data_IF_935853706212
#
_entry.id   IF_935853706212
#
_cell.length_a   1.000
_cell.length_b   1.000
_cell.length_c   1.000
_cell.angle_alpha   90.00
_cell.angle_beta   90.00
_cell.angle_gamma   90.00
#
_symmetry.space_group_name_H-M   'P 1'
#
loop_
_entity.id
_entity.type
_entity.pdbx_description
1 polymer ?
#
# COMPACT_ATOMS: atom_id res chain seq x y z
N UNK A 1 -5.30 20.47 -4.90
CA UNK A 1 -5.98 19.27 -6.05
C UNK A 1 -7.08 18.98 -5.77
N UNK A 2 -7.99 18.07 -6.19
CA UNK A 2 -9.07 17.54 -5.68
C UNK A 2 -9.11 15.69 -5.89
N UNK A 3 -9.45 15.09 -4.40
CA UNK A 3 -9.36 14.05 -4.40
C UNK A 3 -10.63 13.22 -4.61
N UNK A 4 -10.53 12.67 -5.34
CA UNK A 4 -12.33 11.96 -6.62
C UNK A 4 -12.14 10.35 -5.91
N UNK A 5 -13.00 10.05 -5.14
CA UNK A 5 -13.16 8.55 -4.86
C UNK A 5 -13.94 7.99 -6.10
N UNK A 6 -13.16 7.05 -6.91
CA UNK A 6 -13.93 6.18 -7.65
C UNK A 6 -13.97 5.18 -7.20
N UNK A 7 -13.23 4.01 -6.21
CA UNK A 7 -13.20 3.18 -5.79
C UNK A 7 -13.52 3.67 -4.05
N UNK A 8 -14.07 2.39 -3.28
CA UNK A 8 -14.03 2.77 -1.78
C UNK A 8 -12.58 2.48 -1.11
N UNK A 9 -12.45 3.96 -0.52
CA UNK A 9 -10.79 4.31 0.33
C UNK A 9 -9.69 4.30 -0.57
N UNK A 10 -10.43 4.73 -2.12
CA UNK A 10 -9.19 5.11 -3.47
C UNK A 10 -9.66 6.36 -3.86
N UNK A 11 -8.51 7.82 -4.08
CA UNK A 11 -8.65 8.61 -4.27
C UNK A 11 -7.47 8.86 -5.35
N UNK A 12 -7.77 9.67 -6.63
CA UNK A 12 -7.18 10.12 -7.62
C UNK A 12 -6.36 11.24 -7.77
N UNK A 13 -5.00 11.42 -7.99
CA UNK A 13 -4.41 12.52 -7.95
C UNK A 13 -3.31 12.75 -9.04
N UNK A 14 -3.30 14.11 -9.21
CA UNK A 14 -1.46 14.53 -9.76
C UNK A 14 -0.54 14.49 -8.75
N UNK A 15 0.92 13.55 -8.92
CA UNK A 15 1.30 13.15 -8.20
C UNK A 15 2.43 14.50 -8.60
N UNK A 16 2.15 15.19 -6.71
CA UNK A 16 3.31 16.53 -6.51
C UNK A 16 4.69 16.18 -6.76
N UNK A 17 5.71 17.44 -6.98
CA UNK A 17 6.79 17.39 -7.80
C UNK A 17 7.73 16.94 -6.62
N UNK A 18 7.48 16.83 -4.86
CA UNK A 18 8.52 16.79 -3.85
C UNK A 18 7.76 16.13 -3.18
N UNK A 19 8.88 15.24 -2.03
CA UNK A 19 8.48 14.20 -0.96
C UNK A 19 7.37 15.29 -0.18
N UNK A 20 7.58 16.13 0.37
CA UNK A 20 6.81 16.73 1.42
C UNK A 20 5.49 17.47 1.35
N UNK A 21 5.12 17.74 -0.02
CA UNK A 21 3.71 18.00 -0.89
C UNK A 21 2.98 16.38 -1.12
N UNK A 22 3.87 15.36 -1.43
CA UNK A 22 3.34 13.90 -1.75
C UNK A 22 3.03 13.63 -0.30
N UNK A 23 3.76 13.80 1.10
CA UNK A 23 3.47 13.17 1.97
C UNK A 23 2.43 13.99 2.67
N UNK A 24 2.08 15.13 2.60
CA UNK A 24 0.51 16.26 2.77
C UNK A 24 -0.28 15.70 2.11
N UNK A 25 -0.73 15.13 0.84
CA UNK A 25 -1.91 14.69 0.05
C UNK A 25 -1.81 13.25 0.77
N UNK A 26 -1.16 12.43 0.79
CA UNK A 26 -1.30 11.16 1.80
C UNK A 26 -1.74 11.25 3.16
N UNK A 27 -1.35 12.40 3.99
CA UNK A 27 -2.03 12.44 5.23
C UNK A 27 -3.28 12.62 5.15
N UNK A 28 -3.61 13.97 3.90
CA UNK A 28 -5.16 13.84 3.94
C UNK A 28 -5.79 13.34 3.49
N UNK A 29 -5.45 12.77 2.85
CA UNK A 29 -6.20 11.45 2.31
C UNK A 29 -6.78 10.43 3.31
N UNK A 30 -5.65 10.00 4.27
CA UNK A 30 -5.95 9.25 5.17
C UNK A 30 -6.58 9.70 6.49
N UNK A 31 -6.84 11.49 6.56
CA UNK A 31 -7.75 11.63 7.51
C UNK A 31 -9.35 11.72 6.64
N UNK A 32 -9.35 11.53 5.50
CA UNK A 32 -11.01 11.41 5.31
C UNK A 32 -11.17 10.02 4.78
N UNK A 33 -10.36 8.69 5.81
CA UNK A 33 -10.76 7.61 5.74
C UNK A 33 -10.43 6.95 4.41
N UNK A 34 -9.69 7.47 3.48
CA UNK A 34 -8.95 6.63 2.19
C UNK A 34 -7.92 6.02 2.87
N UNK A 35 -7.54 5.28 1.75
CA UNK A 35 -6.57 3.90 2.10
C UNK A 35 -5.36 3.89 0.75
N UNK A 36 -5.48 4.28 0.01
CA UNK A 36 -5.06 4.69 -1.68
C UNK A 36 -5.07 5.85 -1.63
N UNK A 37 -3.92 6.31 -2.62
CA UNK A 37 -3.82 7.55 -3.61
C UNK A 37 -3.25 6.79 -4.35
N UNK A 38 -4.10 6.92 -6.08
CA UNK A 38 -3.16 6.41 -7.16
C UNK A 38 -3.16 8.23 -7.83
N UNK A 39 -1.68 8.05 -7.79
CA UNK A 39 -1.05 9.29 -8.53
C UNK A 39 -0.61 9.12 -9.62
N UNK A 40 -0.87 10.14 -10.80
CA UNK A 40 -0.58 10.37 -12.30
C UNK A 40 0.55 11.29 -12.52
N UNK A 41 1.93 10.54 -13.60
CA UNK A 41 2.42 11.91 -13.68
C UNK A 41 2.87 11.95 -15.48
N UNK A 42 2.66 12.67 -16.58
CA UNK A 42 4.07 12.09 -17.57
C UNK A 42 4.97 11.53 -17.65
N UNK A 43 5.05 10.47 -18.66
CA UNK A 43 6.09 9.57 -18.03
C UNK A 43 7.70 10.22 -18.77
N UNK A 44 7.56 11.80 -18.55
CA UNK A 44 8.76 11.97 -19.05
C UNK A 44 8.82 13.50 -18.05
N UNK A 45 8.27 13.42 -16.96
CA UNK A 45 8.14 14.30 -15.30
C UNK A 45 9.37 13.49 -14.61
N UNK A 46 10.50 13.82 -15.01
CA UNK A 46 11.76 13.54 -14.28
C UNK A 46 11.70 14.06 -12.30
N UNK A 47 10.67 14.87 -11.98
CA UNK A 47 10.71 15.19 -10.97
C UNK A 47 9.84 14.43 -9.98
N UNK A 48 8.40 14.44 -10.87
CA UNK A 48 7.58 13.08 -10.31
C UNK A 48 8.35 11.74 -10.39
N UNK A 49 9.10 11.71 -11.19
CA UNK A 49 9.81 10.31 -11.30
C UNK A 49 10.69 10.05 -9.89
N UNK A 50 10.68 11.11 -9.56
CA UNK A 50 12.05 11.29 -8.62
C UNK A 50 11.93 11.16 -7.14
N UNK A 51 10.25 11.27 -7.03
CA UNK A 51 9.30 11.05 -5.79
C UNK A 51 9.00 9.60 -5.43
N UNK A 52 8.74 9.42 -6.62
CA UNK A 52 8.34 7.65 -6.74
C UNK A 52 9.87 6.97 -6.18
N UNK A 53 10.71 7.35 -6.87
CA UNK A 53 12.20 6.54 -6.67
C UNK A 53 12.40 6.44 -4.87
N UNK A 54 12.42 8.06 -4.40
CA UNK A 54 12.25 8.60 -3.06
C UNK A 54 11.37 7.37 -2.03
N UNK A 55 10.23 7.44 -2.80
CA UNK A 55 9.20 6.59 -1.34
C UNK A 55 9.41 5.52 -1.99
N UNK A 56 10.00 4.64 -2.94
CA UNK A 56 10.23 3.27 -3.33
C UNK A 56 9.25 3.03 -3.70
N UNK A 57 8.01 3.84 -4.30
CA UNK A 57 6.89 3.26 -4.80
C UNK A 57 6.97 2.44 -6.22
N UNK A 58 5.99 1.70 -6.62
CA UNK A 58 6.02 0.55 -7.87
C UNK A 58 5.13 1.53 -8.55
N UNK A 59 5.55 1.79 -10.18
CA UNK A 59 4.71 2.64 -11.01
C UNK A 59 4.64 1.59 -12.24
N UNK A 60 3.64 1.51 -12.92
CA UNK A 60 3.49 1.52 -14.38
C UNK A 60 3.58 3.08 -15.22
N UNK A 61 3.88 2.54 -16.85
CA UNK A 61 3.39 3.44 -17.74
C UNK A 61 2.56 3.12 -18.25
N UNK A 62 1.44 3.77 -18.88
CA UNK A 62 -0.23 3.80 -19.54
C UNK A 62 -0.33 5.13 -20.15
N UNK A 63 -0.03 5.01 -21.82
CA UNK A 63 -1.15 5.94 -22.65
C UNK A 63 -0.26 7.37 -22.49
N UNK A 64 1.45 7.12 -22.10
CA UNK A 64 2.34 7.96 -21.70
C UNK A 64 2.25 8.86 -20.22
N UNK A 65 1.09 8.33 -19.66
CA UNK A 65 1.64 8.82 -18.38
C UNK A 65 1.98 7.56 -17.65
N UNK A 66 2.56 8.11 -16.18
CA UNK A 66 3.13 6.73 -15.02
C UNK A 66 1.72 6.93 -14.18
N UNK A 67 1.40 5.75 -13.49
CA UNK A 67 0.54 5.81 -12.66
C UNK A 67 1.39 5.03 -11.66
N UNK A 68 0.87 5.49 -10.06
CA UNK A 68 1.62 4.56 -9.13
C UNK A 68 0.43 4.73 -7.98
N UNK A 69 0.28 3.45 -7.06
CA UNK A 69 -0.43 3.46 -6.03
C UNK A 69 0.14 3.49 -4.54
N UNK A 70 -0.13 5.00 -3.81
CA UNK A 70 0.91 5.08 -2.87
C UNK A 70 -0.56 4.67 -1.54
N UNK A 71 0.49 4.17 -0.22
CA UNK A 71 -0.72 4.22 0.68
C UNK A 71 -0.77 5.69 1.43
N UNK A 72 -1.81 5.71 2.20
CA UNK A 72 -1.88 6.89 2.71
C UNK A 72 -1.33 7.03 4.40
N UNK A 73 -1.48 5.64 5.03
CA UNK A 73 -0.41 5.29 6.07
C UNK A 73 -1.13 3.87 6.75
N UNK A 74 0.24 3.19 6.12
CA UNK A 74 0.44 1.60 6.33
C UNK A 74 0.48 1.48 7.66
N UNK A 75 1.38 2.39 8.85
CA UNK A 75 1.59 2.04 10.28
C UNK A 75 -0.15 1.97 10.48
N UNK A 76 -0.72 3.25 10.70
CA UNK A 76 -2.13 3.17 11.10
C UNK A 76 -3.28 2.17 9.78
N UNK A 77 -2.71 1.88 9.06
CA UNK A 77 -4.04 0.20 8.38
C UNK A 77 -3.35 -0.50 9.09
N UNK A 78 -2.58 -0.91 9.78
CA UNK A 78 -1.56 -2.04 10.44
C UNK A 78 -2.53 -1.49 11.53
N UNK A 79 -2.14 -0.99 12.85
CA UNK A 79 -3.11 -0.42 13.69
C UNK A 79 -4.48 -0.47 14.10
N UNK A 80 -5.42 0.04 12.69
CA UNK A 80 -6.48 -0.55 12.69
C UNK A 80 -6.52 -2.10 12.70
N UNK A 81 -5.72 -2.58 11.55
CA UNK A 81 -6.24 -4.19 11.70
C UNK A 81 -6.05 -5.29 12.48
N UNK A 82 -5.00 -4.41 13.41
CA UNK A 82 -4.75 -4.89 15.21
C UNK A 82 -6.05 -4.79 15.99
N UNK A 83 -6.54 -3.69 15.71
CA UNK A 83 -7.76 -3.62 16.45
C UNK A 83 -9.52 -4.08 16.00
N UNK A 84 -8.92 -5.04 15.16
CA UNK A 84 -10.16 -5.54 14.80
C UNK A 84 -10.35 -6.72 15.38
N UNK A 85 -11.92 -7.57 14.84
CA UNK A 85 -11.31 -9.22 15.48
C UNK A 85 -11.43 -10.11 14.44
N UNK A 86 -11.04 -10.73 13.97
CA UNK A 86 -10.46 -11.75 13.04
C UNK A 86 -11.75 -11.96 12.28
N UNK A 87 -12.71 -11.87 12.47
CA UNK A 87 -13.85 -11.76 11.12
C UNK A 87 -13.92 -10.98 10.09
N UNK A 88 -13.37 -9.46 11.11
CA UNK A 88 -13.75 -8.29 10.84
C UNK A 88 -12.31 -7.92 10.22
N UNK A 89 -11.24 -8.39 10.11
CA UNK A 89 -9.79 -8.35 9.00
C UNK A 89 -10.48 -9.12 8.29
N UNK A 90 -10.24 -10.15 8.20
CA UNK A 90 -10.79 -10.70 6.73
C UNK A 90 -11.66 -10.01 5.84
N UNK A 91 -13.04 -9.27 6.63
CA UNK A 91 -14.13 -8.63 5.70
C UNK A 91 -12.89 -7.62 5.39
N UNK A 92 -12.60 -6.39 5.93
CA UNK A 92 -12.08 -5.24 5.65
C UNK A 92 -10.63 -5.50 4.90
N UNK A 93 -9.84 -7.00 4.83
CA UNK A 93 -9.18 -7.08 3.83
C UNK A 93 -9.47 -7.60 2.58
N UNK A 94 -10.85 -8.22 2.47
CA UNK A 94 -11.02 -7.97 1.04
C UNK A 94 -12.20 -7.23 0.62
N UNK A 95 -12.64 -6.15 0.97
CA UNK A 95 -12.92 -4.87 0.33
C UNK A 95 -11.85 -4.11 0.27
N UNK A 96 -10.12 -3.99 0.37
CA UNK A 96 -9.48 -3.81 0.76
C UNK A 96 -9.14 -3.37 -1.34
N UNK A 97 -8.32 -2.29 -1.73
CA UNK A 97 -8.17 -1.92 -3.40
C UNK A 97 -7.15 -2.85 -3.75
N UNK A 98 -5.95 -3.42 -2.65
CA UNK A 98 -4.51 -4.28 -3.11
C UNK A 98 -4.83 -5.29 -2.63
N UNK A 99 -5.53 -6.01 -1.88
CA UNK A 99 -5.56 -7.24 -1.07
C UNK A 99 -5.33 -8.16 -2.13
N UNK A 100 -5.27 -8.01 -3.32
CA UNK A 100 -4.91 -9.18 -3.92
C UNK A 100 -3.32 -8.87 -5.18
N UNK A 101 -2.81 -7.46 -3.99
CA UNK A 101 -1.34 -7.41 -4.84
C UNK A 101 -0.49 -7.77 -4.05
N UNK A 102 0.49 -9.01 -4.30
CA UNK A 102 1.49 -9.82 -3.46
C UNK A 102 2.76 -8.58 -3.34
N UNK A 103 2.85 -7.72 -3.62
CA UNK A 103 3.74 -6.75 -3.19
C UNK A 103 3.59 -5.55 -2.06
N UNK A 104 2.18 -4.93 -2.07
CA UNK A 104 1.30 -4.58 -0.95
C UNK A 104 1.54 -5.37 0.26
N UNK A 105 1.20 -6.84 0.62
CA UNK A 105 1.44 -7.51 1.58
C UNK A 105 2.69 -7.69 2.12
N UNK A 106 3.71 -7.79 1.43
CA UNK A 106 5.39 -7.65 1.52
C UNK A 106 5.58 -6.47 2.41
N UNK A 107 4.82 -5.38 1.77
CA UNK A 107 5.45 -4.11 2.55
C UNK A 107 5.19 -4.04 3.60
N UNK A 108 3.74 -4.71 4.14
CA UNK A 108 2.90 -4.60 5.96
C UNK A 108 3.99 -5.71 6.63
N UNK A 109 4.00 -6.41 6.16
CA UNK A 109 4.85 -7.77 6.82
C UNK A 109 6.42 -7.08 7.10
N UNK A 110 6.93 -6.07 6.37
CA UNK A 110 7.96 -5.55 6.13
C UNK A 110 8.13 -4.86 7.63
N UNK A 111 7.04 -3.83 7.70
CA UNK A 111 6.39 -2.99 8.57
C UNK A 111 6.36 -3.49 10.12
N UNK A 112 5.55 -4.92 9.72
CA UNK A 112 4.94 -5.91 11.12
C UNK A 112 6.81 -5.90 11.84
N UNK A 113 8.34 -6.23 10.81
CA UNK A 113 9.33 -6.91 11.65
C UNK A 113 9.79 -5.49 12.40
N UNK A 114 9.33 -4.42 12.30
CA UNK A 114 9.77 -3.52 13.41
C UNK A 114 8.74 -3.51 14.77
N UNK A 115 7.98 -4.20 14.84
CA UNK A 115 6.94 -4.10 15.70
C UNK A 115 6.12 -5.65 16.18
N UNK A 116 7.77 -6.21 17.29
CA UNK A 116 7.38 -7.47 18.00
C UNK A 116 5.96 -7.34 18.56
N UNK A 117 5.63 -6.11 19.17
CA UNK A 117 4.52 -6.29 19.96
C UNK A 117 2.94 -6.77 18.95
N UNK A 118 3.07 -6.80 17.95
CA UNK A 118 2.00 -7.27 16.50
C UNK A 118 2.32 -8.74 16.02
N UNK A 119 2.98 -9.01 16.72
CA UNK A 119 3.41 -10.49 16.47
C UNK A 119 2.40 -11.76 15.89
N UNK A 120 1.08 -11.40 17.06
CA UNK A 120 -0.35 -12.01 16.69
C UNK A 120 -0.46 -11.77 15.18
N UNK A 121 -0.77 -10.15 14.67
CA UNK A 121 -1.07 -10.10 13.89
C UNK A 121 -0.26 -10.32 12.35
N UNK A 122 0.94 -10.44 12.17
CA UNK A 122 1.93 -10.57 11.78
C UNK A 122 2.20 -12.36 11.35
N UNK A 123 1.50 -13.17 12.45
CA UNK A 123 1.38 -14.66 12.09
C UNK A 123 -0.09 -14.74 11.11
N UNK A 124 -0.72 -13.83 11.45
CA UNK A 124 -2.23 -13.82 11.07
C UNK A 124 -2.21 -13.38 9.42
N UNK A 125 -1.30 -12.42 9.02
CA UNK A 125 -1.20 -12.13 7.81
C UNK A 125 -0.42 -12.93 7.31
N UNK A 126 0.51 -13.44 7.66
CA UNK A 126 0.98 -14.82 6.80
C UNK A 126 0.13 -16.36 6.52
N UNK A 127 -0.69 -16.26 7.50
CA UNK A 127 -1.59 -17.09 7.20
C UNK A 127 -2.72 -16.61 6.16
N UNK A 128 -3.09 -15.91 6.01
CA UNK A 128 -3.75 -15.45 4.96
C UNK A 128 -3.26 -14.85 3.73
N UNK A 129 -1.97 -14.48 3.57
CA UNK A 129 -1.65 -14.23 2.61
C UNK A 129 -1.14 -15.64 1.90
N UNK A 130 -1.16 -16.31 2.96
CA UNK A 130 -0.68 -18.28 2.45
C UNK A 130 -2.20 -18.74 1.49
N UNK A 131 -3.34 -18.47 2.50
CA UNK A 131 -4.85 -18.50 2.02
C UNK A 131 -5.05 -17.63 0.42
N UNK A 132 -4.80 -16.79 0.71
CA UNK A 132 -4.99 -16.24 -0.57
C UNK A 132 -3.82 -16.83 -2.08
N UNK A 133 -2.85 -16.29 -1.54
CA UNK A 133 -1.69 -16.71 -2.63
C UNK A 133 -1.05 -18.10 -2.71
N UNK A 134 -1.66 -18.74 -2.15
CA UNK A 134 -1.25 -20.25 -2.27
C UNK A 134 0.45 -20.49 -1.72
N UNK A 135 1.42 -19.74 -1.03
CA UNK A 135 2.45 -19.83 -0.68
C UNK A 135 2.69 -18.62 0.45
N UNK A 136 3.87 -18.50 1.00
CA UNK A 136 4.41 -17.50 2.02
C UNK A 136 4.68 -16.11 1.30
N UNK A 137 4.65 -15.34 2.28
CA UNK A 137 5.25 -13.88 1.74
C UNK A 137 7.02 -14.18 1.62
N UNK A 138 7.29 -13.36 0.41
CA UNK A 138 8.70 -13.48 -0.19
C UNK A 138 9.13 -14.59 -0.56
N UNK A 139 10.22 -14.39 -1.47
CA UNK A 139 11.48 -15.53 -1.81
C UNK A 139 11.36 -17.15 -1.12
N UNK A 140 10.89 -17.92 -1.92
CA UNK A 140 10.88 -19.24 -1.15
C UNK A 140 12.59 -19.46 -1.45
N UNK A 141 13.55 -19.20 -0.63
CA UNK A 141 14.90 -19.95 -0.56
C UNK A 141 14.84 -21.20 -1.13
N UNK A 142 15.35 -20.76 -2.57
CA UNK A 142 15.64 -22.38 -2.67
C UNK A 142 16.45 -23.26 -2.22
N UNK A 143 16.43 -24.68 -1.62
CA UNK A 143 17.25 -25.74 -1.08
C UNK A 143 18.45 -25.22 -1.56
N UNK A 144 19.46 -24.54 -1.10
CA UNK A 144 20.79 -24.50 -1.69
C UNK A 144 21.34 -25.91 -1.70
N UNK A 145 21.00 -26.29 -3.45
CA UNK A 145 21.51 -27.76 -3.53
C UNK A 145 22.87 -27.93 -3.75
#
# INVERSE_FOLDING_TARGET
MELVPQQVGVAHSALPHDEPSTRALLAEAAAQGLHTVVVTAPENDERALSVLRELRAEWHTENGQVIAQLDTDAQGQLAHLWGLSTQDRAAWLAAFPRADDPNWWMHRLLVLNHHPEWAPLKDWLVDEHVRLFGRPPGRRRAPAS
#
